data_IF_919138344136
#
_entry.id   IF_919138344136
#
_cell.length_a   1.000
_cell.length_b   1.000
_cell.length_c   1.000
_cell.angle_alpha   90.00
_cell.angle_beta   90.00
_cell.angle_gamma   90.00
#
_symmetry.space_group_name_H-M   'P 1'
#
loop_
_entity.id
_entity.type
_entity.pdbx_description
1 polymer ?
#
# COMPACT_ATOMS: atom_id res chain seq x y z
N UNK A 1 -6.72 0.55 -28.32
CA UNK A 1 -5.12 1.19 -27.49
C UNK A 1 -5.43 0.40 -26.29
N UNK A 2 -4.22 -0.06 -25.79
CA UNK A 2 -4.03 -1.46 -25.17
C UNK A 2 -3.47 -0.38 -24.17
N UNK A 3 -4.28 -0.34 -22.60
CA UNK A 3 -3.64 0.85 -21.68
C UNK A 3 -2.89 -0.21 -21.36
N UNK A 4 -1.49 0.36 -21.36
CA UNK A 4 0.05 0.00 -20.90
C UNK A 4 0.06 0.17 -19.13
N UNK A 5 0.01 -1.05 -18.66
CA UNK A 5 0.26 -1.66 -17.37
C UNK A 5 1.11 -0.17 -16.23
N UNK A 6 0.48 0.02 -15.43
CA UNK A 6 1.27 0.84 -14.52
C UNK A 6 2.14 0.53 -14.21
N UNK A 7 3.71 1.24 -14.45
CA UNK A 7 4.88 0.63 -14.12
C UNK A 7 4.87 1.38 -13.02
N UNK A 8 5.17 0.97 -11.98
CA UNK A 8 5.82 1.65 -10.27
C UNK A 8 6.98 1.93 -10.43
N UNK A 9 7.12 3.53 -10.38
CA UNK A 9 8.62 4.07 -10.55
C UNK A 9 9.40 3.51 -9.82
N UNK A 10 10.33 3.37 -10.55
CA UNK A 10 11.67 2.17 -10.06
C UNK A 10 11.97 2.55 -8.98
N UNK A 11 11.75 3.21 -7.99
CA UNK A 11 12.45 3.69 -6.60
C UNK A 11 10.93 3.75 -5.59
N UNK A 12 9.83 3.57 -5.65
CA UNK A 12 8.54 3.28 -5.21
C UNK A 12 8.31 2.37 -4.45
N UNK A 13 7.87 2.18 -3.02
CA UNK A 13 7.33 1.26 -2.06
C UNK A 13 6.21 1.50 -1.68
N UNK A 14 5.11 0.45 -2.12
CA UNK A 14 3.94 -0.07 -1.66
C UNK A 14 3.54 -0.06 -0.47
N UNK A 15 3.09 0.29 0.63
CA UNK A 15 2.47 0.20 1.83
C UNK A 15 0.87 0.07 1.95
N UNK A 16 0.42 -1.35 2.57
CA UNK A 16 -0.90 -1.01 2.79
C UNK A 16 -1.16 -1.12 4.25
N UNK A 17 -2.40 -0.11 5.08
CA UNK A 17 -2.75 0.25 6.45
C UNK A 17 -3.97 -0.17 6.53
N UNK A 18 -4.24 -0.46 7.95
CA UNK A 18 -4.91 -0.86 8.51
C UNK A 18 -5.57 0.55 9.31
N UNK A 19 -6.70 1.34 9.39
CA UNK A 19 -7.29 2.64 9.65
C UNK A 19 -8.42 2.47 10.25
N UNK A 20 -8.88 3.41 11.35
CA UNK A 20 -9.69 3.68 11.55
C UNK A 20 -10.67 4.70 10.30
N UNK A 21 -12.15 3.66 10.11
CA UNK A 21 -12.55 4.34 9.10
C UNK A 21 -12.68 6.06 9.32
N UNK A 22 -13.38 6.13 10.38
CA UNK A 22 -13.52 7.37 10.45
C UNK A 22 -12.42 8.75 10.44
N UNK A 23 -11.14 8.02 10.63
CA UNK A 23 -9.65 9.06 10.48
C UNK A 23 -9.20 9.45 9.11
N UNK A 24 -10.11 8.45 7.99
CA UNK A 24 -9.62 8.06 6.92
C UNK A 24 -8.93 9.92 6.07
N UNK A 25 -9.95 10.50 6.49
CA UNK A 25 -9.79 11.85 5.53
C UNK A 25 -8.77 12.87 6.74
N UNK A 26 -8.91 12.36 7.74
CA UNK A 26 -7.77 12.77 8.24
C UNK A 26 -6.33 12.58 8.18
N UNK A 27 -5.97 11.49 8.06
CA UNK A 27 -5.14 10.58 8.04
C UNK A 27 -4.02 11.42 6.18
N UNK A 28 -5.29 11.22 5.59
CA UNK A 28 -4.96 11.72 4.40
C UNK A 28 -4.30 13.32 4.37
N UNK A 29 -5.01 14.21 4.79
CA UNK A 29 -5.00 15.47 5.36
C UNK A 29 -3.88 15.59 5.66
N UNK A 30 -3.01 14.94 6.83
CA UNK A 30 -1.67 14.56 7.65
C UNK A 30 -0.77 14.30 6.97
N UNK A 31 -0.59 13.39 6.19
CA UNK A 31 -0.10 12.86 4.93
C UNK A 31 0.59 13.51 3.76
N UNK A 32 -0.78 14.50 3.45
CA UNK A 32 -1.05 15.35 2.25
C UNK A 32 0.97 16.79 2.53
N UNK A 33 0.37 16.77 4.29
CA UNK A 33 1.02 18.13 5.08
C UNK A 33 2.52 17.86 4.94
N UNK A 34 2.91 16.67 4.65
CA UNK A 34 4.56 16.19 4.36
C UNK A 34 5.10 16.18 3.02
N UNK A 35 4.13 16.83 2.26
CA UNK A 35 4.71 17.11 1.04
C UNK A 35 5.55 16.35 0.44
N UNK A 36 5.04 15.00 -0.03
CA UNK A 36 5.49 13.99 -0.84
C UNK A 36 5.87 13.33 -0.70
N UNK A 37 5.72 12.76 0.70
CA UNK A 37 5.95 11.51 1.53
C UNK A 37 5.11 10.25 0.99
N UNK A 38 3.82 10.06 0.55
CA UNK A 38 2.67 9.20 0.25
C UNK A 38 1.47 9.97 -0.78
N UNK A 39 1.15 8.64 -1.95
CA UNK A 39 -0.09 9.08 -2.56
C UNK A 39 -0.72 8.22 -1.56
N UNK A 40 -2.14 8.96 -1.50
CA UNK A 40 -3.16 8.16 -0.65
C UNK A 40 -3.95 7.55 -1.62
N UNK A 41 -4.32 5.90 -1.41
CA UNK A 41 -5.85 5.72 -2.11
C UNK A 41 -6.49 4.97 -1.04
N UNK A 42 -7.45 5.22 -0.53
CA UNK A 42 -9.01 4.00 -0.22
C UNK A 42 -8.88 2.88 -0.65
N UNK A 43 -8.96 1.80 -0.57
CA UNK A 43 -9.33 0.05 -1.33
C UNK A 43 -10.37 0.04 -0.85
N UNK A 44 -10.63 0.03 0.48
CA UNK A 44 -12.51 -0.24 1.39
C UNK A 44 -11.96 0.41 2.45
N UNK A 45 -13.36 1.43 1.94
CA UNK A 45 -13.62 2.48 3.08
C UNK A 45 -13.94 1.70 4.70
N UNK A 46 -14.76 1.02 4.88
CA UNK A 46 -16.11 0.34 5.54
C UNK A 46 -14.80 -0.59 6.44
N UNK A 47 -13.62 -1.06 5.83
CA UNK A 47 -12.52 -1.58 6.80
C UNK A 47 -11.49 -1.34 7.06
N UNK A 48 -11.69 0.43 6.63
CA UNK A 48 -10.34 1.05 6.93
C UNK A 48 -8.99 0.97 6.11
N UNK A 49 -9.04 0.61 4.75
CA UNK A 49 -7.70 -0.18 4.39
C UNK A 49 -7.52 0.70 2.99
N UNK A 50 -6.59 0.92 3.22
CA UNK A 50 -5.73 2.01 2.49
C UNK A 50 -4.16 1.02 2.17
N UNK A 51 -4.11 2.18 0.57
CA UNK A 51 -2.54 1.45 -0.06
C UNK A 51 -2.24 3.12 0.23
N UNK A 52 -0.53 3.18 0.49
CA UNK A 52 0.02 4.50 -0.27
C UNK A 52 1.37 4.06 -0.78
N UNK A 53 1.24 5.02 -2.00
CA UNK A 53 2.88 5.01 -2.68
C UNK A 53 3.91 6.06 -2.41
N UNK A 54 4.86 5.48 -1.34
CA UNK A 54 5.85 6.73 -1.21
C UNK A 54 7.38 6.04 -1.89
N UNK A 55 8.22 7.11 -1.84
CA UNK A 55 9.60 6.81 -2.52
C UNK A 55 10.41 6.19 -1.33
N UNK A 56 11.30 5.29 -1.89
CA UNK A 56 12.02 4.26 -0.78
C UNK A 56 12.60 5.29 0.09
N UNK A 57 13.54 6.15 -0.15
CA UNK A 57 14.11 7.11 0.19
C UNK A 57 12.83 7.78 1.87
N UNK A 58 12.19 7.86 1.17
CA UNK A 58 11.25 8.44 2.59
C UNK A 58 10.80 7.45 3.78
N UNK A 59 11.02 5.98 3.67
CA UNK A 59 10.57 4.79 4.16
C UNK A 59 10.67 4.99 5.74
N UNK A 60 11.90 5.30 6.35
CA UNK A 60 12.43 5.81 7.35
C UNK A 60 11.30 6.90 8.19
N UNK A 61 11.07 7.68 7.42
CA UNK A 61 9.78 8.79 8.13
C UNK A 61 8.58 8.25 8.06
N UNK A 62 8.24 7.35 7.60
CA UNK A 62 6.83 6.88 6.96
C UNK A 62 6.47 6.10 8.30
N UNK A 63 7.28 5.33 8.21
CA UNK A 63 7.57 4.19 9.86
C UNK A 63 7.62 4.62 11.00
N UNK A 64 7.73 6.06 11.28
CA UNK A 64 7.91 6.61 12.44
C UNK A 64 6.67 7.37 12.38
N UNK A 65 6.14 7.78 11.30
CA UNK A 65 4.61 8.24 11.25
C UNK A 65 4.10 7.72 11.86
N UNK A 66 3.61 6.10 10.99
CA UNK A 66 2.44 5.29 11.48
C UNK A 66 2.79 4.45 12.66
N UNK A 67 3.97 4.73 12.91
CA UNK A 67 4.21 3.91 14.34
C UNK A 67 3.32 5.51 15.27
N UNK A 68 3.59 6.34 15.19
CA UNK A 68 2.75 7.39 16.05
C UNK A 68 1.53 6.85 15.77
N UNK A 69 0.91 7.30 14.45
CA UNK A 69 -0.54 6.80 14.53
C UNK A 69 -1.19 5.58 15.22
N UNK A 70 -0.24 4.32 14.86
CA UNK A 70 -0.75 3.57 16.11
C UNK A 70 -0.69 3.87 17.43
N UNK A 71 0.09 4.70 17.82
CA UNK A 71 0.11 5.07 19.45
C UNK A 71 -0.90 5.90 20.15
N UNK A 72 -1.50 6.99 19.03
CA UNK A 72 -2.64 7.40 19.06
C UNK A 72 -3.72 6.67 18.60
N UNK A 73 -3.98 5.96 17.93
CA UNK A 73 -4.99 4.57 18.05
C UNK A 73 -5.48 4.94 16.92
N UNK A 74 -5.18 5.87 15.49
CA UNK A 74 -5.87 6.23 14.55
C UNK A 74 -5.82 5.01 13.29
N UNK A 75 -4.17 4.19 13.41
CA UNK A 75 -3.97 2.96 12.60
C UNK A 75 -3.61 1.76 13.41
N UNK A 76 -4.18 0.84 12.99
CA UNK A 76 -4.06 -0.18 13.30
C UNK A 76 -2.73 -1.45 13.14
N UNK A 77 -2.55 -1.43 11.98
CA UNK A 77 -1.65 -2.12 11.93
C UNK A 77 -0.92 -1.02 9.94
N UNK A 78 0.66 -1.88 9.44
CA UNK A 78 1.01 -0.99 8.26
C UNK A 78 1.61 -2.59 7.43
N UNK A 79 1.87 -2.75 6.74
CA UNK A 79 2.90 -3.80 5.63
C UNK A 79 3.18 -3.06 4.36
N UNK A 80 4.77 -2.90 4.28
CA UNK A 80 5.85 -2.89 3.29
C UNK A 80 5.13 -4.30 2.40
N UNK A 81 4.58 -4.06 1.01
CA UNK A 81 4.41 -4.83 0.22
C UNK A 81 5.43 -4.57 -1.30
N UNK A 82 5.95 -5.87 -1.19
CA UNK A 82 7.23 -6.04 -2.64
C UNK A 82 6.34 -5.47 -3.66
N UNK A 83 6.89 -4.40 -4.21
CA UNK A 83 6.17 -3.89 -5.84
C UNK A 83 5.91 -5.09 -6.90
N UNK A 84 6.77 -6.41 -6.61
CA UNK A 84 6.92 -7.34 -7.82
C UNK A 84 6.22 -8.57 -7.90
N UNK A 85 5.02 -8.20 -7.22
CA UNK A 85 3.72 -9.32 -7.35
C UNK A 85 2.64 -8.68 -7.72
N UNK A 86 2.26 -7.57 -8.38
CA UNK A 86 1.28 -7.26 -9.43
C UNK A 86 1.49 -6.88 -10.54
N UNK A 87 2.81 -7.83 -11.13
CA UNK A 87 3.88 -7.51 -12.44
C UNK A 87 3.74 -9.48 -12.37
N UNK A 88 2.57 -9.53 -12.11
CA UNK A 88 2.57 -11.45 -12.81
C UNK A 88 2.31 -11.45 -13.94
N UNK A 89 2.73 -11.37 -15.05
CA UNK A 89 1.85 -11.77 -16.38
C UNK A 89 1.47 -12.89 -16.40
N UNK A 90 0.48 -12.77 -16.49
CA UNK A 90 -0.25 -14.08 -16.29
C UNK A 90 -0.04 -15.53 -17.55
N UNK A 91 0.88 -15.14 -18.25
CA UNK A 91 1.70 -15.97 -18.79
C UNK A 91 2.97 -17.01 -18.07
N UNK A 92 3.39 -15.98 -17.21
CA UNK A 92 4.71 -16.59 -16.47
C UNK A 92 4.53 -17.50 -14.81
N UNK A 93 3.49 -17.94 -14.67
CA UNK A 93 2.83 -18.86 -13.65
C UNK A 93 2.54 -20.33 -13.93
N UNK A 94 3.98 -20.70 -14.20
CA UNK A 94 3.74 -22.52 -14.36
C UNK A 94 3.90 -22.86 -12.86
N UNK A 95 2.97 -23.04 -12.36
CA UNK A 95 2.96 -24.00 -10.98
C UNK A 95 2.21 -23.81 -10.04
N UNK A 96 0.31 -23.60 -10.52
CA UNK A 96 -0.42 -24.81 -9.93
C UNK A 96 -0.53 -25.90 -10.24
N UNK A 97 0.00 -26.64 -9.63
CA UNK A 97 -0.19 -28.35 -10.17
C UNK A 97 -1.72 -28.58 -9.50
N UNK A 98 -2.47 -28.74 -10.12
CA UNK A 98 -3.69 -29.55 -9.54
C UNK A 98 -3.46 -31.10 -9.55
N UNK A 99 -3.17 -30.92 -8.67
CA UNK A 99 -3.04 -32.64 -8.28
C UNK A 99 -4.17 -33.33 -7.54
N UNK A 100 -4.69 -33.75 -8.21
CA UNK A 100 -5.06 -35.65 -8.68
C UNK A 100 -6.39 -35.44 -7.53
N UNK A 101 -7.60 -35.23 -8.01
CA UNK A 101 -8.80 -35.74 -7.23
C UNK A 101 -8.82 -37.13 -7.85
N UNK A 102 -8.71 -38.18 -7.01
CA UNK A 102 -9.06 -39.61 -7.26
C UNK A 102 -10.09 -39.79 -6.64
#
# INVERSE_FOLDING_TARGET
MKLTTSVAPENTLLVEARVIPSEIGFINALIEEYEGLAVIRTLDRRQGLIKLWIPEGYLPLLRAVCEDFISRGWMYSFQIIDPWWEIQDPAENPSFTQGERT
#
